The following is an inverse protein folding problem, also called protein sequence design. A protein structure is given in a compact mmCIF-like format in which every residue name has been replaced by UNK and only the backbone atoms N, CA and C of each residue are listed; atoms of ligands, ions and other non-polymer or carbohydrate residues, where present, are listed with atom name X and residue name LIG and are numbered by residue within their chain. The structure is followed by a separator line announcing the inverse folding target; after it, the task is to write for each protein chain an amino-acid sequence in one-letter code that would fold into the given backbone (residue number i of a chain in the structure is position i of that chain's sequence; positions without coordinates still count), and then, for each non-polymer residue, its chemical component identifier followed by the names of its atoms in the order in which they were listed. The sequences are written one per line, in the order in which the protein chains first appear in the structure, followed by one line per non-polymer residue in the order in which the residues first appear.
data_IF_124075508272
#
_entry.id   IF_124075508272
#
_cell.length_a   1.000
_cell.length_b   1.000
_cell.length_c   1.000
_cell.angle_alpha   90.00
_cell.angle_beta   90.00
_cell.angle_gamma   90.00
#
_symmetry.space_group_name_H-M   'P 1'
#
loop_
_entity.id
_entity.type
_entity.pdbx_description
1 polymer ?
#
# COMPACT_ATOMS: atom_id res chain seq x y z
N UNK A 1 -9.57 9.34 35.76
CA UNK A 1 -9.94 9.84 34.27
C UNK A 1 -10.39 8.82 33.43
N UNK A 2 -11.41 8.54 32.60
CA UNK A 2 -11.84 7.28 31.61
C UNK A 2 -10.15 7.75 30.32
N UNK A 3 -9.20 7.18 30.04
CA UNK A 3 -8.03 7.59 28.78
C UNK A 3 -9.05 7.93 27.68
N UNK A 4 -8.51 8.45 26.78
CA UNK A 4 -8.90 8.35 25.00
C UNK A 4 -8.95 7.46 24.68
N UNK A 5 -9.30 7.26 23.81
CA UNK A 5 -9.55 5.86 22.72
C UNK A 5 -9.22 6.37 21.53
N UNK A 6 -7.79 5.98 21.18
CA UNK A 6 -7.70 6.86 19.98
C UNK A 6 -8.00 5.32 18.86
N UNK A 7 -8.34 5.66 17.78
CA UNK A 7 -8.85 5.26 16.54
C UNK A 7 -8.22 4.97 15.77
N UNK A 8 -7.93 4.57 15.25
CA UNK A 8 -7.14 4.60 13.46
C UNK A 8 -8.06 3.67 12.47
N UNK A 9 -8.24 4.33 11.11
CA UNK A 9 -8.58 3.96 10.05
C UNK A 9 -7.57 3.81 8.99
N UNK A 10 -7.50 2.68 8.75
CA UNK A 10 -6.34 1.80 7.36
C UNK A 10 -7.32 1.37 6.53
N UNK A 11 -6.92 1.42 5.09
CA UNK A 11 -7.70 0.96 3.85
C UNK A 11 -6.26 0.46 3.09
N UNK A 12 -6.36 -0.51 2.84
CA UNK A 12 -6.05 -1.52 1.57
C UNK A 12 -6.14 -1.32 0.14
N UNK A 13 -5.58 -0.22 -0.29
CA UNK A 13 -5.83 0.39 -1.56
C UNK A 13 -5.10 -0.24 -2.61
N UNK A 14 -6.07 -1.55 -3.21
CA UNK A 14 -5.10 -2.46 -3.94
C UNK A 14 -5.55 -2.95 -5.30
N UNK A 15 -5.23 -3.84 -6.38
CA UNK A 15 -5.48 -4.56 -6.77
C UNK A 15 -7.25 -5.27 -6.72
N UNK A 16 -7.72 -5.46 -7.77
CA UNK A 16 -9.09 -6.41 -7.83
C UNK A 16 -9.12 -7.49 -8.44
N UNK A 17 -9.74 -8.35 -7.61
CA UNK A 17 -10.10 -10.12 -7.71
C UNK A 17 -9.03 -10.79 -7.42
N UNK A 18 -8.62 -10.77 -6.56
CA UNK A 18 -7.52 -11.15 -5.24
C UNK A 18 -8.52 -12.84 -5.00
N UNK A 19 -9.50 -12.30 -4.14
CA UNK A 19 -10.56 -13.09 -4.09
C UNK A 19 -10.82 -14.57 -5.08
N UNK A 20 -10.01 -14.70 -6.33
CA UNK A 20 -10.40 -15.71 -7.21
C UNK A 20 -8.63 -16.61 -6.92
N UNK A 21 -7.98 -16.39 -5.92
CA UNK A 21 -7.02 -17.16 -5.89
C UNK A 21 -6.24 -17.21 -6.67
N UNK A 22 -6.10 -16.29 -7.81
CA UNK A 22 -5.18 -15.40 -9.02
C UNK A 22 -4.61 -14.42 -8.53
N UNK A 23 -3.30 -14.33 -8.87
CA UNK A 23 -1.95 -13.34 -8.44
C UNK A 23 -1.92 -12.70 -10.10
N UNK A 24 -2.53 -11.78 -10.29
CA UNK A 24 -1.77 -11.48 -11.85
C UNK A 24 -0.78 -10.37 -11.77
N UNK A 25 0.21 -10.08 -12.07
CA UNK A 25 1.42 -9.84 -12.15
C UNK A 25 1.40 -8.38 -12.60
N UNK A 26 0.95 -8.95 -14.15
CA UNK A 26 0.31 -7.48 -14.79
C UNK A 26 -1.06 -7.20 -15.15
N UNK A 27 -1.44 -6.32 -15.44
CA UNK A 27 -2.85 -6.28 -16.06
C UNK A 27 -4.01 -5.92 -15.40
N UNK A 28 -3.76 -5.55 -14.14
CA UNK A 28 -4.58 -5.51 -12.95
C UNK A 28 -5.18 -4.49 -13.05
N UNK A 29 -6.48 -4.37 -12.58
CA UNK A 29 -7.31 -3.03 -11.98
C UNK A 29 -7.08 -2.94 -11.01
N UNK A 30 -8.07 -1.16 -11.02
CA UNK A 30 -8.13 -0.76 -9.97
C UNK A 30 -9.69 0.15 -10.03
N UNK A 31 -10.39 -0.29 -10.88
CA UNK A 31 -11.63 0.69 -10.80
C UNK A 31 -12.61 0.48 -9.17
N UNK A 32 -12.40 -0.13 -8.24
CA UNK A 32 -12.32 0.32 -6.91
C UNK A 32 -12.50 1.30 -6.46
N UNK A 33 -11.00 1.91 -6.63
CA UNK A 33 -10.88 3.37 -6.45
C UNK A 33 -11.48 4.32 -6.81
N UNK A 34 -12.78 4.40 -7.57
CA UNK A 34 -13.55 5.27 -8.14
C UNK A 34 -14.74 5.66 -6.82
N UNK A 35 -14.57 4.43 -5.95
CA UNK A 35 -15.44 4.33 -4.64
C UNK A 35 -15.01 4.83 -3.72
N UNK A 36 -13.15 5.18 -3.60
CA UNK A 36 -12.27 5.93 -2.63
C UNK A 36 -13.24 7.08 -1.98
N UNK A 37 -13.75 8.25 -2.97
CA UNK A 37 -14.16 9.52 -2.70
C UNK A 37 -15.49 9.37 -1.90
N UNK A 38 -16.43 8.09 -2.20
CA UNK A 38 -17.44 8.12 -1.34
C UNK A 38 -17.12 7.76 0.33
N UNK A 39 -16.42 6.92 0.44
CA UNK A 39 -15.99 6.36 1.97
C UNK A 39 -15.07 7.64 2.81
N UNK A 40 -14.44 8.48 2.23
CA UNK A 40 -13.38 9.35 2.15
C UNK A 40 -14.96 10.95 2.96
N UNK A 41 -15.89 10.58 2.16
CA UNK A 41 -16.83 11.57 2.47
C UNK A 41 -17.85 10.91 3.67
N UNK A 42 -17.66 9.97 4.09
CA UNK A 42 -18.30 9.47 5.37
C UNK A 42 -16.75 9.78 6.42
N UNK A 43 -15.78 9.37 6.36
CA UNK A 43 -14.40 10.02 7.31
C UNK A 43 -14.52 11.20 7.74
N UNK A 44 -14.81 12.43 6.36
CA UNK A 44 -14.93 13.26 6.83
C UNK A 44 -16.06 13.95 7.95
N UNK A 45 -17.30 13.48 7.47
CA UNK A 45 -18.16 13.83 8.96
C UNK A 45 -17.87 13.18 10.37
N UNK A 46 -17.03 12.06 10.35
CA UNK A 46 -16.51 12.46 11.67
C UNK A 46 -16.03 12.53 11.84
N UNK A 47 -14.55 13.05 11.15
CA UNK A 47 -13.40 13.87 11.50
C UNK A 47 -12.46 13.01 11.28
N UNK A 48 -12.42 11.65 11.14
CA UNK A 48 -11.57 11.00 11.09
C UNK A 48 -10.72 10.92 9.72
N UNK A 49 -9.47 10.85 9.78
CA UNK A 49 -8.12 11.07 8.51
C UNK A 49 -7.76 9.36 8.22
N UNK A 50 -8.07 8.64 7.39
CA UNK A 50 -7.76 7.69 7.07
C UNK A 50 -6.12 7.37 6.52
N UNK A 51 -5.29 6.21 6.44
CA UNK A 51 -4.27 5.98 5.98
C UNK A 51 -4.59 4.93 4.79
N UNK A 52 -4.34 5.47 3.38
CA UNK A 52 -4.80 4.62 2.35
C UNK A 52 -3.48 4.10 2.29
N UNK A 53 -3.27 2.58 2.16
CA UNK A 53 -2.03 2.11 1.94
C UNK A 53 -1.89 1.75 0.51
N UNK A 54 -0.85 2.16 -0.21
CA UNK A 54 -1.49 1.76 -1.91
C UNK A 54 -0.51 1.14 -2.40
N UNK A 55 -0.52 0.10 -3.67
CA UNK A 55 -0.01 -0.74 -4.11
C UNK A 55 0.63 -0.64 -5.01
N UNK A 56 1.30 -1.05 -5.98
CA UNK A 56 1.79 -0.85 -7.31
C UNK A 56 0.95 -0.50 -8.40
N UNK A 57 0.02 -1.61 -8.57
CA UNK A 57 -1.16 -1.15 -9.63
C UNK A 57 -1.82 0.05 -9.37
N UNK A 58 -2.23 0.68 -8.22
CA UNK A 58 -2.58 1.50 -8.09
C UNK A 58 -1.89 3.19 -8.33
N UNK A 59 -0.49 2.81 -7.90
CA UNK A 59 1.03 3.80 -8.69
C UNK A 59 0.25 4.03 -10.33
N UNK A 60 0.02 3.18 -10.68
CA UNK A 60 0.27 3.14 -12.19
C UNK A 60 -0.93 3.53 -12.77
N UNK A 61 -1.85 3.64 -11.96
CA UNK A 61 -3.58 4.18 -12.25
C UNK A 61 -3.09 5.97 -12.32
N UNK A 62 -3.54 6.72 -13.15
CA UNK A 62 -3.22 7.70 -13.40
C UNK A 62 -4.33 8.22 -12.60
N UNK A 63 -5.72 7.92 -13.56
CA UNK A 63 -7.17 8.33 -12.61
C UNK A 63 -6.71 8.12 -11.42
N UNK A 64 -6.52 6.73 -10.20
CA UNK A 64 -6.78 6.16 -8.95
C UNK A 64 -5.60 7.40 -7.98
N UNK A 65 -4.50 7.58 -8.82
CA UNK A 65 -3.38 8.80 -8.18
C UNK A 65 -3.87 10.14 -7.82
N UNK A 66 -4.78 10.35 -9.07
CA UNK A 66 -5.40 11.84 -9.06
C UNK A 66 -6.36 11.78 -8.14
N UNK A 67 -7.17 11.19 -7.51
CA UNK A 67 -8.08 10.85 -6.48
C UNK A 67 -7.34 10.57 -5.43
N UNK A 68 -6.65 10.37 -4.92
CA UNK A 68 -6.25 9.80 -3.83
C UNK A 68 -4.99 11.10 -3.68
N UNK A 69 -4.31 11.83 -4.47
CA UNK A 69 -3.37 13.04 -4.53
C UNK A 69 -4.50 13.99 -4.22
N UNK A 70 -5.60 14.18 -4.52
CA UNK A 70 -6.62 15.41 -4.40
C UNK A 70 -6.96 15.25 -2.46
N UNK A 71 -7.41 14.09 -1.88
CA UNK A 71 -7.80 13.99 -0.91
C UNK A 71 -6.03 13.97 -0.06
N UNK A 72 -5.00 13.94 -0.52
CA UNK A 72 -4.29 14.29 0.29
C UNK A 72 -3.87 15.44 0.08
N UNK A 73 -3.60 16.15 -0.85
CA UNK A 73 -3.29 17.81 -0.51
C UNK A 73 -4.29 18.79 -0.09
N UNK A 74 -5.64 18.28 0.43
CA UNK A 74 -6.69 18.73 1.44
C UNK A 74 -6.45 18.49 2.67
N UNK A 75 -5.12 17.49 2.85
CA UNK A 75 -5.42 16.88 4.31
C UNK A 75 -5.96 15.86 4.55
N UNK A 76 -6.83 15.31 4.20
CA UNK A 76 -8.03 14.18 4.42
C UNK A 76 -7.08 13.23 4.68
N UNK A 77 -6.35 12.39 4.17
CA UNK A 77 -5.63 11.28 4.51
C UNK A 77 -4.16 11.19 4.94
N UNK A 78 -3.74 10.13 4.93
CA UNK A 78 -2.26 9.63 4.60
C UNK A 78 -1.97 8.68 3.75
N UNK A 79 -0.74 8.87 2.98
CA UNK A 79 -0.83 7.88 1.82
C UNK A 79 0.52 6.90 2.56
N UNK A 80 0.40 5.46 2.32
CA UNK A 80 1.04 4.54 3.27
C UNK A 80 1.84 3.66 1.90
N UNK A 81 2.80 2.56 1.90
CA UNK A 81 2.58 1.72 1.17
C UNK A 81 2.24 0.31 1.56
N UNK A 82 1.83 -0.37 0.34
CA UNK A 82 1.10 -1.55 0.71
C UNK A 82 2.15 -2.39 -0.42
N UNK A 83 2.42 -3.47 -0.02
CA UNK A 83 3.25 -4.55 -1.16
C UNK A 83 3.19 -6.16 -1.62
N UNK A 84 2.09 -5.99 -2.78
CA UNK A 84 2.08 -7.60 -3.43
C UNK A 84 3.46 -7.68 -4.28
N UNK A 85 4.03 -8.55 -3.97
CA UNK A 85 5.01 -9.59 -4.68
C UNK A 85 5.03 -9.80 -5.62
N UNK A 86 3.75 -10.40 -5.94
CA UNK A 86 3.52 -10.47 -6.96
C UNK A 86 3.21 -9.31 -8.36
N UNK A 87 2.96 -8.31 -8.47
CA UNK A 87 2.51 -6.96 -8.87
C UNK A 87 3.60 -6.02 -8.29
N UNK A 88 4.37 -5.93 -7.79
CA UNK A 88 5.52 -4.72 -7.57
C UNK A 88 6.27 -5.51 -8.03
N UNK A 89 7.39 -4.25 -8.94
CA UNK A 89 8.91 -4.34 -9.53
C UNK A 89 9.61 -4.35 -8.45
N UNK A 90 10.91 -5.14 -9.17
CA UNK A 90 10.93 -6.14 -10.03
C UNK A 90 10.10 -7.38 -9.91
N UNK A 91 9.81 -7.58 -11.10
CA UNK A 91 8.87 -9.04 -11.39
C UNK A 91 9.75 -10.37 -11.82
N UNK A 92 11.00 -10.66 -11.10
CA UNK A 92 11.88 -11.65 -11.65
C UNK A 92 11.57 -13.08 -11.01
N UNK A 93 10.35 -12.94 -9.79
CA UNK A 93 10.06 -14.28 -8.99
C UNK A 93 8.56 -14.95 -10.20
N UNK A 94 8.59 -15.96 -10.07
CA UNK A 94 7.51 -16.76 -10.25
C UNK A 94 6.67 -16.52 -9.40
N UNK A 95 5.34 -16.78 -9.90
CA UNK A 95 4.06 -16.27 -9.04
C UNK A 95 3.86 -17.49 -8.77
N UNK A 96 3.88 -18.02 -7.47
CA UNK A 96 3.44 -19.22 -6.50
C UNK A 96 3.09 -18.41 -5.23
N UNK A 97 1.59 -19.96 -4.63
CA UNK A 97 1.44 -19.28 -3.74
C UNK A 97 2.32 -19.42 -2.51
N UNK A 98 3.76 -19.71 -2.69
CA UNK A 98 4.95 -19.33 -1.46
C UNK A 98 5.06 -18.26 -1.66
N UNK A 99 5.78 -17.24 -3.32
CA UNK A 99 6.17 -16.13 -3.15
C UNK A 99 5.20 -15.14 -3.50
N UNK A 100 4.08 -15.25 -2.87
CA UNK A 100 3.18 -14.65 -2.87
C UNK A 100 3.39 -13.88 -1.76
N UNK A 101 3.77 -14.16 -0.75
CA UNK A 101 4.04 -13.48 0.50
C UNK A 101 5.27 -12.67 0.26
N UNK A 102 5.70 -12.18 1.12
CA UNK A 102 6.93 -10.83 0.93
C UNK A 102 8.11 -11.39 1.51
N UNK A 103 7.99 -12.48 3.21
CA UNK A 103 8.74 -13.02 3.84
C UNK A 103 9.67 -14.26 3.27
N UNK A 104 8.65 -14.67 2.15
CA UNK A 104 9.13 -15.90 1.40
C UNK A 104 10.27 -15.34 0.14
N UNK A 105 10.11 -14.60 -0.05
CA UNK A 105 11.69 -14.11 -0.92
C UNK A 105 12.99 -13.85 -0.48
N UNK A 106 13.89 -13.82 -1.28
CA UNK A 106 15.38 -13.21 -0.59
C UNK A 106 15.43 -11.98 0.21
N UNK A 107 15.81 -12.01 1.13
CA UNK A 107 16.40 -10.31 1.19
C UNK A 107 16.40 -9.19 -0.01
N UNK A 108 17.24 -9.98 -1.08
CA UNK A 108 17.60 -8.96 -2.28
C UNK A 108 16.40 -8.37 -3.10
N UNK A 109 15.37 -9.40 -3.00
CA UNK A 109 14.09 -9.29 -3.77
C UNK A 109 13.40 -8.70 -2.77
N UNK A 110 13.05 -8.61 -1.01
CA UNK A 110 12.31 -7.74 -0.58
C UNK A 110 12.84 -6.13 -0.45
N UNK A 111 14.09 -5.83 -0.53
CA UNK A 111 14.97 -4.93 -0.36
C UNK A 111 14.72 -3.88 -1.82
N UNK A 112 14.96 -4.81 -3.37
CA UNK A 112 14.77 -4.00 -4.01
C UNK A 112 13.17 -3.75 -4.71
N UNK A 113 11.86 -4.45 -3.70
CA UNK A 113 11.04 -4.55 -4.61
C UNK A 113 10.33 -3.48 -3.19
N UNK A 114 10.76 -3.27 -2.03
CA UNK A 114 10.83 -2.19 -1.07
C UNK A 114 11.71 -0.50 -1.61
N UNK A 115 12.06 -0.82 -1.58
CA UNK A 115 13.23 0.28 -2.54
C UNK A 115 12.17 0.92 -3.90
N UNK A 116 11.62 -0.14 -4.65
CA UNK A 116 10.69 0.55 -5.90
C UNK A 116 9.58 1.20 -5.57
N UNK A 117 8.83 0.41 -4.68
CA UNK A 117 7.80 0.73 -4.12
C UNK A 117 7.83 2.08 -3.36
N UNK A 118 8.31 2.57 -2.18
CA UNK A 118 9.06 3.62 -1.75
C UNK A 118 8.85 4.74 -2.46
N UNK A 119 10.01 4.66 -3.69
CA UNK A 119 10.18 5.64 -4.51
C UNK A 119 9.38 6.04 -5.59
N UNK A 120 8.31 4.99 -6.00
CA UNK A 120 7.32 5.22 -6.58
C UNK A 120 6.07 5.68 -5.59
N UNK A 121 6.02 5.49 -4.57
CA UNK A 121 4.81 6.46 -3.76
C UNK A 121 5.50 7.85 -3.70
N UNK A 122 6.52 8.41 -3.63
CA UNK A 122 7.51 9.37 -3.36
C UNK A 122 6.96 10.20 -4.54
N UNK A 123 7.51 9.58 -5.78
CA UNK A 123 7.13 10.38 -7.01
C UNK A 123 5.40 10.52 -7.54
N UNK A 124 4.56 9.61 -6.55
CA UNK A 124 3.23 10.12 -7.11
C UNK A 124 2.47 11.01 -6.07
N UNK A 125 2.92 11.09 -5.03
CA UNK A 125 2.44 12.02 -4.45
C UNK A 125 3.37 13.15 -3.40
N UNK A 126 4.68 13.45 -3.63
CA UNK A 126 5.67 14.54 -3.18
C UNK A 126 6.23 13.53 -2.21
N UNK A 127 5.78 12.69 -1.24
CA UNK A 127 6.20 12.22 0.26
C UNK A 127 6.64 10.59 0.20
N UNK A 128 7.45 10.79 1.10
CA UNK A 128 7.74 9.44 1.54
C UNK A 128 6.80 8.60 2.35
N UNK A 129 6.48 7.53 2.15
CA UNK A 129 5.38 6.53 3.26
C UNK A 129 5.99 6.32 4.33
N UNK A 130 5.39 6.70 5.31
CA UNK A 130 6.07 6.50 6.99
C UNK A 130 5.02 4.97 7.16
N UNK A 131 3.91 4.90 6.88
CA UNK A 131 3.48 3.72 6.90
C UNK A 131 3.49 2.38 6.00
N UNK A 132 3.24 1.17 6.64
CA UNK A 132 3.49 -0.15 5.44
C UNK A 132 2.66 -1.12 5.76
N UNK A 133 1.98 -1.81 4.84
CA UNK A 133 1.03 -3.30 5.60
C UNK A 133 1.64 -4.11 4.29
N UNK A 134 2.36 -4.93 4.43
CA UNK A 134 2.61 -6.56 3.65
C UNK A 134 1.30 -6.76 3.75
N UNK A 135 1.24 -7.73 1.76
CA UNK A 135 -0.19 -7.80 1.41
C UNK A 135 0.21 -9.38 1.91
N UNK A 136 -1.06 -9.66 2.33
CA UNK A 136 -1.66 -11.20 3.00
C UNK A 136 -0.55 -11.18 4.73
N UNK A 137 -0.24 -10.25 4.74
CA UNK A 137 0.55 -10.29 6.48
C UNK A 137 1.69 -10.71 6.18
N UNK A 138 2.10 -10.74 5.04
CA UNK A 138 4.09 -11.50 4.93
C UNK A 138 5.14 -10.95 5.19
N UNK A 139 5.19 -10.31 6.76
CA UNK A 139 6.38 -9.76 6.61
C UNK A 139 6.79 -10.48 7.64
N UNK A 140 8.17 -10.47 7.88
CA UNK A 140 9.63 -11.06 8.54
C UNK A 140 10.70 -10.26 8.98
N UNK A 141 11.47 -10.56 10.00
CA UNK A 141 12.36 -10.03 10.89
C UNK A 141 13.36 -8.95 9.52
N UNK A 142 13.24 -9.52 8.51
CA UNK A 142 14.24 -8.77 7.40
C UNK A 142 13.45 -8.02 6.92
N UNK A 143 12.18 -7.84 6.68
CA UNK A 143 11.46 -7.19 5.90
C UNK A 143 11.42 -5.92 7.05
N UNK A 144 11.74 -6.15 8.28
CA UNK A 144 11.23 -4.95 9.34
C UNK A 144 12.25 -4.09 9.53
N UNK A 145 13.52 -5.10 9.50
CA UNK A 145 14.63 -4.26 9.45
C UNK A 145 14.67 -3.20 8.18
N UNK A 146 14.74 -4.07 7.07
CA UNK A 146 14.65 -3.27 5.72
C UNK A 146 13.47 -1.82 5.34
N UNK A 147 12.49 -1.73 6.10
CA UNK A 147 11.31 -0.95 6.61
C UNK A 147 11.68 0.12 7.41
N UNK A 148 12.75 0.07 8.40
CA UNK A 148 13.30 1.00 9.21
C UNK A 148 14.85 1.59 8.44
N UNK A 149 15.06 0.42 7.84
CA UNK A 149 16.18 1.52 6.81
C UNK A 149 15.58 2.58 6.07
N UNK A 150 14.38 2.21 5.08
CA UNK A 150 13.80 3.05 4.24
C UNK A 150 12.86 4.09 5.14
N UNK A 151 13.40 4.30 6.39
CA UNK A 151 12.56 5.57 6.80
C UNK A 151 11.11 5.14 7.55
N UNK A 152 10.15 3.84 7.27
CA UNK A 152 8.75 3.34 7.95
C UNK A 152 9.06 3.45 9.31
N UNK A 153 7.87 4.08 9.81
CA UNK A 153 7.95 4.02 11.50
C UNK A 153 6.76 2.99 11.64
N UNK A 154 5.81 2.38 11.16
CA UNK A 154 5.36 1.47 11.56
C UNK A 154 4.21 0.65 10.25
N UNK A 155 4.12 -0.38 10.58
CA UNK A 155 3.55 -1.64 9.89
C UNK A 155 2.33 -2.48 10.74
#
# INVERSE_FOLDING_TARGET
GRMPLDLIVTVDTEEEGLWSGTFRSRQNTVANIQEVPRFQQLCDRFGIRPTYLVDWPVLEDQPAVRILDGIQQAGGCEIGAHLHPWCNPPLAEAVTPHETYMCNLTESAQRDKLVALTDRVQQRFGQRPTSFRAGRYGLDATGARLLAELGYRVD
#
